data_IF_489938753230
#
_entry.id   IF_489938753230
#
_cell.length_a   1.000
_cell.length_b   1.000
_cell.length_c   1.000
_cell.angle_alpha   90.00
_cell.angle_beta   90.00
_cell.angle_gamma   90.00
#
_symmetry.space_group_name_H-M   'P 1'
#
loop_
_entity.id
_entity.type
_entity.pdbx_description
1 polymer ?
#
# COMPACT_ATOMS: atom_id res chain seq x y z
N UNK A 1 9.83 7.53 -12.97
CA UNK A 1 9.61 7.63 -14.49
C UNK A 1 8.73 8.91 -14.94
N UNK A 2 8.36 9.64 -14.15
CA UNK A 2 7.63 11.53 -14.20
C UNK A 2 8.66 12.61 -14.52
N UNK A 3 9.71 12.40 -14.67
CA UNK A 3 10.73 13.10 -14.50
C UNK A 3 10.22 14.74 -15.54
N UNK A 4 9.42 14.05 -16.37
CA UNK A 4 9.21 14.88 -17.57
C UNK A 4 7.73 15.88 -17.10
N UNK A 5 6.88 15.46 -15.79
CA UNK A 5 5.80 15.82 -15.45
C UNK A 5 6.36 17.10 -14.39
N UNK A 6 6.96 17.96 -14.43
CA UNK A 6 7.58 18.76 -13.12
C UNK A 6 6.85 20.21 -13.50
N UNK A 7 5.77 20.01 -13.65
CA UNK A 7 5.43 21.33 -12.70
C UNK A 7 3.92 20.91 -12.84
N UNK A 8 2.99 20.15 -11.57
CA UNK A 8 1.54 19.63 -11.72
C UNK A 8 0.98 21.29 -11.34
N UNK A 9 -0.24 21.26 -11.45
CA UNK A 9 -1.10 22.62 -11.46
C UNK A 9 -1.50 22.91 -10.19
N UNK A 10 -1.78 23.88 -9.79
CA UNK A 10 -2.28 24.44 -8.34
C UNK A 10 -3.82 23.46 -7.50
N UNK A 11 -3.62 22.84 -6.77
CA UNK A 11 -4.69 21.72 -6.51
C UNK A 11 -6.18 22.63 -6.36
N UNK A 12 -6.63 22.46 -7.81
CA UNK A 12 -8.29 22.75 -8.12
C UNK A 12 -9.16 22.51 -7.37
N UNK A 13 -8.86 21.21 -6.55
CA UNK A 13 -10.16 20.53 -5.05
C UNK A 13 -9.72 19.70 -4.67
N UNK A 14 -9.49 19.86 -3.42
CA UNK A 14 -9.20 19.12 -2.42
C UNK A 14 -10.75 18.25 -1.76
N UNK A 15 -10.86 16.73 -2.11
CA UNK A 15 -11.71 16.04 -1.74
C UNK A 15 -11.96 15.10 -0.81
N UNK A 16 -11.76 15.19 0.13
CA UNK A 16 -12.07 14.02 1.08
C UNK A 16 -13.62 12.95 1.10
N UNK A 17 -12.54 11.67 1.21
CA UNK A 17 -13.36 10.35 0.92
C UNK A 17 -14.33 10.05 1.98
N UNK A 18 -15.46 9.23 1.62
CA UNK A 18 -16.89 9.23 2.26
C UNK A 18 -16.89 7.99 2.39
N UNK A 19 -17.86 7.46 3.18
CA UNK A 19 -17.75 5.99 2.97
C UNK A 19 -17.24 4.77 2.56
N UNK A 20 -17.11 4.26 1.63
CA UNK A 20 -15.76 2.64 1.20
C UNK A 20 -14.35 4.06 0.93
N UNK A 21 -14.58 5.36 0.76
CA UNK A 21 -13.09 5.78 0.33
C UNK A 21 -12.55 6.37 2.13
N UNK A 22 -13.40 6.86 2.72
CA UNK A 22 -12.70 7.20 4.23
C UNK A 22 -12.05 7.07 4.55
N UNK A 23 -10.88 7.88 4.77
CA UNK A 23 -9.22 8.17 5.20
C UNK A 23 -8.65 8.38 3.92
N UNK A 24 -9.01 8.24 2.67
CA UNK A 24 -8.68 8.94 1.55
C UNK A 24 -8.73 10.42 1.11
N UNK A 25 -8.04 11.34 0.96
CA UNK A 25 -8.45 12.73 0.39
C UNK A 25 -8.00 12.87 -0.96
N UNK A 26 -9.10 12.69 -1.69
CA UNK A 26 -8.23 13.04 -3.08
C UNK A 26 -8.15 14.61 -3.66
N UNK A 27 -6.99 15.09 -4.58
CA UNK A 27 -6.13 16.34 -5.00
C UNK A 27 -6.84 16.51 -6.22
N UNK A 28 -7.95 16.80 -6.79
CA UNK A 28 -8.60 17.15 -7.72
C UNK A 28 -7.54 17.91 -8.73
N UNK A 29 -6.89 17.79 -9.88
CA UNK A 29 -5.83 18.72 -10.76
C UNK A 29 -6.33 18.81 -12.02
N UNK A 30 -6.35 19.34 -12.28
CA UNK A 30 -6.26 19.09 -14.44
C UNK A 30 -4.58 19.44 -15.07
N UNK A 31 -4.17 18.56 -15.34
CA UNK A 31 -3.24 18.33 -16.41
C UNK A 31 -3.11 18.68 -17.69
N UNK A 32 -1.81 19.29 -17.56
CA UNK A 32 -1.71 20.17 -19.02
C UNK A 32 -1.45 18.94 -20.09
N UNK A 33 -0.71 17.62 -19.86
CA UNK A 33 -0.68 16.50 -20.39
C UNK A 33 -0.58 15.30 -19.33
N UNK A 34 -1.03 14.46 -20.33
CA UNK A 34 -1.86 12.69 -19.75
C UNK A 34 -0.64 11.91 -20.32
N UNK A 35 -0.55 12.07 -21.54
CA UNK A 35 0.72 11.02 -22.24
C UNK A 35 2.02 11.17 -21.55
N UNK A 36 2.63 9.98 -21.43
CA UNK A 36 4.39 10.64 -21.24
C UNK A 36 5.70 9.50 -21.43
N UNK A 37 6.26 9.88 -22.14
CA UNK A 37 7.42 9.32 -22.75
C UNK A 37 7.78 8.74 -21.69
N UNK A 38 8.61 7.16 -22.09
CA UNK A 38 9.34 6.44 -20.98
C UNK A 38 10.38 6.75 -21.11
N UNK A 39 11.47 6.57 -20.04
CA UNK A 39 12.24 6.77 -20.30
C UNK A 39 13.15 5.63 -21.81
N UNK A 40 14.44 5.77 -22.42
CA UNK A 40 14.90 5.14 -23.32
C UNK A 40 15.55 4.00 -22.58
N UNK A 41 15.58 4.07 -21.18
CA UNK A 41 15.91 2.72 -20.60
C UNK A 41 14.96 1.74 -20.18
N UNK A 42 13.73 1.56 -20.41
CA UNK A 42 12.70 1.35 -20.39
C UNK A 42 12.02 0.27 -21.68
N UNK A 43 12.61 -0.82 -21.66
CA UNK A 43 12.43 -1.79 -23.05
C UNK A 43 10.75 -2.43 -23.07
N UNK A 44 10.23 -2.00 -21.98
CA UNK A 44 8.82 -2.38 -22.35
C UNK A 44 7.58 -1.99 -22.83
N UNK A 45 7.97 -0.54 -22.78
CA UNK A 45 7.14 0.89 -23.54
C UNK A 45 7.76 1.61 -23.83
N UNK A 46 6.79 2.64 -24.81
CA UNK A 46 7.65 3.47 -24.95
C UNK A 46 6.90 5.26 -24.43
N UNK A 47 5.31 5.13 -24.66
CA UNK A 47 4.31 5.83 -24.14
C UNK A 47 3.64 5.51 -22.26
N UNK A 48 2.87 6.14 -22.00
CA UNK A 48 2.69 5.59 -20.56
C UNK A 48 1.38 7.03 -20.27
N UNK A 49 0.27 6.23 -19.56
CA UNK A 49 -0.77 7.59 -19.07
C UNK A 49 -0.52 6.73 -17.29
N UNK A 50 -1.04 7.83 -16.50
CA UNK A 50 -1.11 7.96 -14.95
C UNK A 50 -2.32 8.64 -14.58
N UNK A 51 -3.40 8.42 -15.04
CA UNK A 51 -4.60 9.12 -14.03
C UNK A 51 -4.77 9.68 -12.81
N UNK A 52 -3.66 8.81 -11.72
CA UNK A 52 -3.72 8.79 -10.79
C UNK A 52 -2.21 8.81 -10.23
N UNK A 53 -1.80 9.47 -8.91
CA UNK A 53 -0.68 9.46 -8.19
C UNK A 53 -1.17 9.27 -6.80
N UNK A 54 -0.36 8.47 -6.04
CA UNK A 54 -0.58 7.58 -4.81
C UNK A 54 -1.25 6.48 -5.17
N UNK A 55 -1.44 5.72 -4.23
CA UNK A 55 -1.70 4.07 -4.43
C UNK A 55 -2.69 3.40 -3.06
N UNK A 56 -4.23 3.93 -2.88
CA UNK A 56 -4.90 3.63 -1.91
C UNK A 56 -5.10 2.09 -1.35
N UNK A 57 -4.05 1.08 -1.71
CA UNK A 57 -3.82 -0.26 -1.42
C UNK A 57 -2.78 -0.37 0.01
N UNK A 58 -3.54 0.08 0.97
CA UNK A 58 -2.65 0.18 2.00
C UNK A 58 -4.07 0.64 3.58
N UNK A 59 -3.36 -0.50 4.66
CA UNK A 59 -4.25 -0.68 6.02
C UNK A 59 -4.13 0.82 6.67
N UNK A 60 -5.41 1.33 7.48
CA UNK A 60 -5.43 2.18 8.09
C UNK A 60 -5.75 1.77 9.47
N UNK A 61 -4.62 1.89 10.61
CA UNK A 61 -5.16 1.08 11.96
C UNK A 61 -6.08 2.44 12.74
N UNK A 62 -6.91 2.07 13.05
CA UNK A 62 -7.47 3.51 14.23
C UNK A 62 -8.24 2.83 15.63
N UNK A 63 -8.01 3.83 16.41
CA UNK A 63 -8.43 4.04 17.90
C UNK A 63 -9.81 4.65 17.64
N UNK A 64 -10.64 4.28 18.29
CA UNK A 64 -11.83 5.74 19.33
C UNK A 64 -11.44 7.14 19.62
N UNK A 65 -11.52 8.22 19.10
CA UNK A 65 -11.18 9.28 19.86
C UNK A 65 -10.93 9.72 21.07
N UNK A 66 -11.91 9.36 22.09
CA UNK A 66 -11.81 8.90 23.29
C UNK A 66 -10.72 8.45 23.92
N UNK A 67 -9.58 7.58 23.31
CA UNK A 67 -9.00 6.34 23.42
C UNK A 67 -7.28 7.39 24.07
N UNK A 68 -7.16 7.18 25.51
CA UNK A 68 -5.90 7.59 26.10
C UNK A 68 -5.25 7.51 25.80
N UNK A 69 -3.93 8.12 25.49
CA UNK A 69 -2.87 7.99 24.38
C UNK A 69 -1.82 8.82 26.32
N UNK A 70 -0.85 7.55 26.39
CA UNK A 70 0.31 8.36 27.52
C UNK A 70 1.57 9.37 26.46
N UNK A 71 1.00 10.33 27.41
CA UNK A 71 2.02 11.46 26.91
C UNK A 71 3.64 11.57 27.30
N UNK A 72 4.42 12.02 26.72
CA UNK A 72 5.55 11.70 27.48
C UNK A 72 6.03 12.57 28.78
N UNK A 73 4.73 13.22 29.55
CA UNK A 73 4.78 13.91 30.61
C UNK A 73 4.41 12.87 31.55
N UNK A 74 4.06 12.17 31.05
CA UNK A 74 3.38 11.16 31.78
C UNK A 74 1.96 11.26 32.87
N UNK A 75 0.93 12.31 31.93
CA UNK A 75 -0.77 12.43 31.67
C UNK A 75 -0.47 11.80 30.93
N UNK A 76 -2.08 11.76 29.92
CA UNK A 76 -3.17 10.94 29.59
C UNK A 76 -3.89 11.97 28.62
N UNK A 77 -3.94 11.87 27.35
CA UNK A 77 -4.66 12.98 26.70
C UNK A 77 -5.41 11.99 25.54
N UNK A 78 -7.07 12.78 25.63
CA UNK A 78 -7.53 11.97 23.79
C UNK A 78 -6.91 11.74 23.02
N UNK A 79 -7.07 10.56 21.62
CA UNK A 79 -6.54 10.61 20.90
C UNK A 79 -7.05 11.70 19.93
N UNK A 80 -8.08 11.84 19.82
CA UNK A 80 -8.61 13.26 18.80
C UNK A 80 -8.22 14.37 19.59
N UNK A 81 -7.31 14.66 20.51
CA UNK A 81 -6.87 15.86 21.15
C UNK A 81 -5.43 16.25 20.91
N UNK A 82 -4.80 15.02 20.02
CA UNK A 82 -3.37 15.48 19.78
C UNK A 82 -3.26 15.80 18.48
N UNK A 83 -2.24 16.38 18.29
CA UNK A 83 -1.95 17.53 17.51
C UNK A 83 -0.09 16.98 16.85
N UNK A 84 -0.07 16.92 16.03
CA UNK A 84 1.72 17.30 15.64
C UNK A 84 2.61 17.92 16.13
N UNK A 85 4.00 17.38 16.57
CA UNK A 85 4.15 17.91 17.24
C UNK A 85 4.03 17.57 19.02
N UNK A 86 3.05 16.98 19.22
CA UNK A 86 3.10 16.40 20.68
C UNK A 86 3.90 15.41 21.10
N UNK A 87 4.18 15.29 22.24
CA UNK A 87 5.18 14.05 22.63
C UNK A 87 4.62 12.98 23.43
N UNK A 88 4.70 12.11 22.96
CA UNK A 88 4.19 10.87 23.48
C UNK A 88 5.33 9.82 23.91
N UNK A 89 4.79 8.99 24.66
CA UNK A 89 5.73 7.01 25.02
C UNK A 89 4.94 5.92 23.69
N UNK A 90 6.25 5.87 22.57
CA UNK A 90 6.00 4.60 21.98
C UNK A 90 7.33 4.02 22.97
N UNK A 91 7.67 3.13 22.36
CA UNK A 91 9.16 1.90 22.32
C UNK A 91 10.24 1.45 21.34
N UNK A 92 10.70 1.12 22.51
CA UNK A 92 12.09 0.48 21.69
C UNK A 92 12.55 -0.25 21.66
N UNK A 93 13.83 -1.52 21.46
CA UNK A 93 14.54 -2.51 21.70
C UNK A 93 15.47 -1.54 22.33
N UNK A 94 15.85 -2.52 23.16
CA UNK A 94 17.15 -1.54 24.10
C UNK A 94 17.92 -2.72 24.32
N UNK A 95 19.29 -3.39 23.77
CA UNK A 95 19.39 -4.90 24.70
C UNK A 95 18.42 -5.89 24.11
N UNK A 96 18.25 -6.73 24.78
CA UNK A 96 17.34 -8.01 24.64
C UNK A 96 16.15 -7.33 25.46
N UNK A 97 15.50 -5.91 25.50
CA UNK A 97 14.54 -5.78 26.71
C UNK A 97 13.43 -4.80 25.48
N UNK A 98 12.42 -4.23 25.78
CA UNK A 98 11.56 -3.01 24.99
C UNK A 98 11.35 -2.69 26.29
N UNK A 99 11.68 -1.25 25.93
CA UNK A 99 11.84 0.30 26.79
C UNK A 99 10.84 1.21 26.19
N UNK A 100 10.01 1.89 26.94
CA UNK A 100 9.53 3.36 26.79
C UNK A 100 10.02 4.11 26.96
N UNK A 101 9.95 4.82 25.33
CA UNK A 101 10.82 6.00 24.88
C UNK A 101 9.89 7.34 24.09
N UNK A 102 10.63 8.34 24.64
CA UNK A 102 9.64 9.84 24.10
C UNK A 102 9.62 9.64 22.60
N UNK A 103 8.27 9.95 22.14
CA UNK A 103 8.32 9.61 20.51
C UNK A 103 7.37 11.42 20.59
N UNK A 104 8.01 11.70 19.31
CA UNK A 104 6.87 12.81 18.57
C UNK A 104 6.28 12.43 17.83
N UNK A 105 4.81 12.93 17.66
CA UNK A 105 3.50 12.94 16.77
C UNK A 105 3.75 13.57 15.44
N UNK A 106 3.85 12.80 14.62
CA UNK A 106 4.57 13.16 13.03
C UNK A 106 3.18 13.68 12.22
N UNK A 107 2.19 13.13 12.42
CA UNK A 107 0.76 13.45 11.80
C UNK A 107 -0.32 12.58 12.94
N UNK A 108 -1.64 13.90 12.26
CA UNK A 108 -2.85 12.73 12.89
C UNK A 108 -4.01 12.99 12.79
N UNK A 109 -5.03 12.10 11.82
CA UNK A 109 -6.00 12.25 11.12
C UNK A 109 -7.44 11.25 11.51
N UNK A 110 -8.10 11.21 11.27
CA UNK A 110 -9.31 10.45 11.54
C UNK A 110 -10.48 10.35 10.09
N UNK A 111 -10.79 9.06 10.33
CA UNK A 111 -11.80 8.18 9.60
C UNK A 111 -12.73 7.64 10.38
N UNK A 112 -13.86 6.54 10.11
CA UNK A 112 -15.24 6.14 10.56
C UNK A 112 -15.37 4.53 9.92
N UNK A 113 -15.59 3.63 10.56
CA UNK A 113 -15.86 2.38 9.74
C UNK A 113 -15.97 1.16 10.92
N UNK A 114 -16.69 0.12 10.97
CA UNK A 114 -16.49 -1.02 11.48
C UNK A 114 -15.59 -0.86 12.98
N UNK A 115 -16.02 -1.32 14.41
CA UNK A 115 -15.97 -0.67 15.26
C UNK A 115 -15.52 -2.15 16.04
N UNK A 116 -14.82 -2.42 16.92
CA UNK A 116 -14.63 -3.82 17.87
C UNK A 116 -14.14 -3.01 19.51
N UNK A 117 -14.77 -3.43 20.15
CA UNK A 117 -14.47 -3.27 21.62
C UNK A 117 -13.99 -4.25 22.13
N UNK A 118 -12.34 -3.76 22.45
CA UNK A 118 -11.95 -5.43 22.97
C UNK A 118 -11.61 -4.94 24.56
N UNK A 119 -12.04 -5.95 25.57
CA UNK A 119 -12.07 -5.96 27.18
C UNK A 119 -10.80 -6.44 27.29
N UNK A 120 -9.94 -6.17 28.23
CA UNK A 120 -8.77 -7.11 28.38
C UNK A 120 -8.74 -6.71 29.97
N UNK A 121 -7.41 -7.20 30.85
CA UNK A 121 -6.66 -7.07 32.24
C UNK A 121 -6.76 -5.48 32.83
N UNK A 122 -6.40 -5.12 33.69
CA UNK A 122 -6.31 -4.13 34.46
C UNK A 122 -7.11 -3.20 34.21
N UNK A 123 -8.44 -3.01 33.89
CA UNK A 123 -9.52 -2.35 33.48
C UNK A 123 -9.82 -1.61 31.88
N UNK A 124 -8.61 -2.14 31.26
CA UNK A 124 -7.99 -1.73 30.06
C UNK A 124 -9.20 -1.54 28.90
N UNK A 125 -10.63 -1.06 28.34
CA UNK A 125 -11.40 -0.72 27.11
C UNK A 125 -10.81 -0.11 26.08
N UNK A 126 -10.61 -0.60 25.13
CA UNK A 126 -10.17 -0.17 23.54
C UNK A 126 -11.32 -0.32 22.92
N UNK A 127 -11.61 0.74 22.27
CA UNK A 127 -12.38 0.37 20.53
C UNK A 127 -11.43 1.21 19.81
N UNK A 128 -11.20 0.01 18.75
CA UNK A 128 -10.61 -0.19 17.48
C UNK A 128 -11.44 -0.29 16.17
N UNK A 129 -10.30 -0.17 15.18
CA UNK A 129 -10.88 -0.80 14.22
C UNK A 129 -10.68 -2.41 13.86
N UNK A 130 -11.04 -3.18 12.68
CA UNK A 130 -11.11 -4.70 13.04
C UNK A 130 -9.47 -4.97 12.22
N UNK A 131 -8.58 -4.11 11.16
CA UNK A 131 -7.64 -4.26 10.80
C UNK A 131 -6.22 -2.78 11.93
N UNK A 132 -6.91 -2.63 13.12
CA UNK A 132 -5.85 -2.41 14.50
C UNK A 132 -5.00 -3.70 14.57
N UNK A 133 -3.79 -3.40 14.72
CA UNK A 133 -2.63 -3.92 15.44
C UNK A 133 -2.14 -3.60 16.95
N UNK A 134 -2.36 -4.53 17.56
CA UNK A 134 -1.48 -4.31 19.08
C UNK A 134 -0.51 -5.42 19.36
N UNK A 135 0.51 -5.14 20.00
CA UNK A 135 1.55 -5.93 20.44
C UNK A 135 0.88 -7.08 21.47
N UNK A 136 1.84 -8.42 21.54
CA UNK A 136 1.20 -9.47 22.18
C UNK A 136 2.15 -10.11 22.63
N UNK A 137 2.62 -11.14 23.49
CA UNK A 137 3.33 -11.50 24.36
C UNK A 137 3.67 -13.18 23.01
N UNK A 138 3.03 -12.97 21.70
CA UNK A 138 3.19 -13.57 20.74
C UNK A 138 3.26 -12.73 19.14
N UNK A 139 4.25 -11.52 19.60
CA UNK A 139 4.19 -10.38 18.49
C UNK A 139 2.78 -9.51 17.94
N UNK A 140 2.82 -8.76 17.03
CA UNK A 140 1.65 -7.92 16.32
C UNK A 140 0.16 -9.03 16.40
N UNK A 141 -0.87 -8.28 16.77
CA UNK A 141 -2.15 -9.45 16.03
C UNK A 141 -3.35 -8.62 15.95
N UNK A 142 -4.01 -8.88 15.07
CA UNK A 142 -4.78 -8.11 14.35
C UNK A 142 -5.94 -8.00 15.27
N UNK A 143 -7.44 -6.75 15.55
CA UNK A 143 -8.34 -6.91 16.48
C UNK A 143 -9.11 -8.01 16.20
N UNK A 144 -9.57 -8.37 14.55
CA UNK A 144 -10.18 -9.33 14.17
C UNK A 144 -9.26 -10.36 12.84
N UNK A 145 -10.41 -11.39 13.24
CA UNK A 145 -9.66 -12.09 11.89
C UNK A 145 -9.66 -11.86 10.22
N UNK A 146 -10.64 -11.25 9.96
CA UNK A 146 -10.55 -10.17 9.00
C UNK A 146 -12.00 -9.03 9.11
N UNK A 147 -12.12 -8.40 8.09
CA UNK A 147 -13.11 -7.59 7.97
C UNK A 147 -13.33 -7.77 6.51
N UNK A 148 -12.62 -8.91 5.55
CA UNK A 148 -12.62 -9.07 4.32
C UNK A 148 -12.95 -10.54 4.28
N UNK A 149 -12.98 -11.44 5.01
CA UNK A 149 -12.93 -13.10 4.51
C UNK A 149 -11.39 -13.79 4.11
N UNK A 150 -10.14 -12.78 4.61
CA UNK A 150 -9.19 -13.32 4.66
C UNK A 150 -8.56 -13.57 6.07
N UNK A 151 -8.37 -14.69 6.63
CA UNK A 151 -7.46 -15.37 7.85
C UNK A 151 -6.43 -14.91 7.96
N UNK A 152 -6.17 -14.21 9.22
CA UNK A 152 -5.32 -13.30 9.62
C UNK A 152 -4.76 -13.74 11.03
N UNK A 153 -4.07 -13.51 11.84
CA UNK A 153 -2.91 -13.47 13.33
C UNK A 153 -3.94 -12.50 13.82
N UNK A 154 -4.81 -12.92 14.69
CA UNK A 154 -5.86 -11.67 15.23
C UNK A 154 -5.40 -12.00 17.15
N UNK A 155 -6.18 -11.04 17.47
CA UNK A 155 -6.58 -11.25 19.09
C UNK A 155 -7.15 -12.43 19.48
N UNK A 156 -7.00 -13.36 20.09
CA UNK A 156 -8.30 -13.93 20.51
C UNK A 156 -8.37 -14.26 22.63
N UNK A 157 -9.13 -14.80 23.24
CA UNK A 157 -9.20 -14.70 24.76
C UNK A 157 -7.87 -15.36 25.20
N UNK A 158 -7.00 -15.77 24.26
CA UNK A 158 -6.01 -16.36 24.80
C UNK A 158 -4.63 -15.81 24.67
N UNK A 159 -5.28 -14.25 24.04
CA UNK A 159 -3.94 -13.72 23.84
C UNK A 159 -3.76 -12.38 24.43
N UNK A 160 -2.37 -12.24 25.46
CA UNK A 160 -1.84 -11.61 26.46
C UNK A 160 -1.31 -10.17 25.77
N UNK A 161 -2.03 -8.91 26.32
CA UNK A 161 -1.32 -7.09 25.80
C UNK A 161 -0.12 -7.26 26.21
N UNK A 162 1.10 -6.47 25.12
CA UNK A 162 2.06 -5.76 25.58
C UNK A 162 1.74 -4.06 26.05
N UNK A 163 1.80 -3.95 27.41
CA UNK A 163 1.31 -2.56 27.82
C UNK A 163 2.19 -2.41 29.38
N UNK A 164 1.90 -1.19 29.54
CA UNK A 164 2.09 -0.88 31.34
C UNK A 164 1.36 -1.63 32.32
N UNK A 165 1.12 -1.57 33.41
CA UNK A 165 0.66 -1.82 34.59
C UNK A 165 -0.48 -1.36 35.01
N UNK A 166 -0.63 -0.07 34.63
CA UNK A 166 -1.94 0.63 34.95
C UNK A 166 -2.15 1.95 33.49
N UNK A 167 -3.46 1.88 32.98
CA UNK A 167 -3.62 3.02 31.94
C UNK A 167 -3.87 4.01 31.97
N UNK A 168 -3.85 4.63 33.38
CA UNK A 168 -3.27 5.89 33.82
C UNK A 168 -2.15 5.85 34.95
N UNK A 169 -0.95 5.84 34.83
CA UNK A 169 0.23 5.93 35.17
C UNK A 169 -0.27 7.14 36.49
N UNK A 170 0.56 7.59 37.87
CA UNK A 170 0.96 8.69 38.33
C UNK A 170 1.54 9.50 37.64
N UNK A 171 1.82 10.48 37.39
CA UNK A 171 2.84 11.84 36.63
C UNK A 171 4.24 11.09 37.85
N UNK A 172 5.21 11.24 36.81
CA UNK A 172 6.69 10.67 37.30
C UNK A 172 6.19 9.34 37.64
N UNK A 173 5.67 8.62 37.64
CA UNK A 173 5.65 7.21 37.65
C UNK A 173 6.26 6.57 36.59
N UNK A 174 7.71 5.46 37.07
CA UNK A 174 8.47 4.94 35.77
C UNK A 174 7.42 3.31 36.03
N UNK A 175 6.51 4.12 34.49
CA UNK A 175 5.41 2.67 34.04
C UNK A 175 6.66 1.24 34.24
N UNK A 176 6.23 -0.02 34.33
CA UNK A 176 7.13 -0.75 33.64
C UNK A 176 6.46 -1.59 32.69
N UNK A 177 7.02 -2.00 31.51
CA UNK A 177 6.26 -3.25 30.76
C UNK A 177 5.78 -4.71 31.22
N UNK A 178 4.25 -4.66 30.79
CA UNK A 178 3.65 -5.78 31.67
C UNK A 178 3.70 -6.76 30.19
N UNK A 179 3.30 -7.89 30.35
CA UNK A 179 2.50 -9.25 29.30
C UNK A 179 1.45 -9.47 30.33
N UNK A 180 0.66 -9.12 31.22
CA UNK A 180 -0.38 -9.99 32.08
C UNK A 180 -1.40 -9.11 31.57
N UNK A 181 -1.67 -8.62 30.46
CA UNK A 181 -3.37 -7.86 29.77
C UNK A 181 -3.81 -8.66 29.14
N UNK A 182 -4.10 -10.02 29.49
CA UNK A 182 -5.13 -10.79 29.01
C UNK A 182 -5.93 -10.48 28.65
N UNK A 183 -6.81 -10.50 26.91
CA UNK A 183 -7.68 -10.40 26.54
C UNK A 183 -8.77 -11.55 27.30
N UNK A 184 -10.38 -10.67 27.40
CA UNK A 184 -11.21 -11.37 27.69
C UNK A 184 -12.35 -11.41 26.91
N UNK A 185 -12.81 -9.89 26.11
CA UNK A 185 -14.05 -9.91 25.11
C UNK A 185 -13.41 -9.46 23.82
N UNK A 186 -13.68 -9.30 22.48
CA UNK A 186 -13.78 -8.69 21.39
C UNK A 186 -15.54 -9.13 20.66
N UNK A 187 -15.70 -7.95 20.82
CA UNK A 187 -17.10 -7.51 20.72
C UNK A 187 -17.41 -6.50 19.12
N UNK A 188 -17.80 -6.74 18.20
CA UNK A 188 -18.43 -5.71 17.33
C UNK A 188 -19.26 -4.83 17.61
N UNK A 189 -19.21 -3.65 16.77
CA UNK A 189 -19.74 -2.86 17.55
C UNK A 189 -20.14 -1.75 16.00
N UNK A 190 -20.93 -0.99 15.97
CA UNK A 190 -21.71 -0.08 14.38
C UNK A 190 -20.51 0.98 14.43
N UNK A 191 -20.65 1.28 13.21
CA UNK A 191 -19.40 2.23 12.81
C UNK A 191 -19.38 3.61 13.74
N UNK A 192 -17.77 3.87 13.82
CA UNK A 192 -18.32 4.87 14.72
C UNK A 192 -16.90 6.17 14.04
N UNK A 193 -16.64 7.19 14.63
CA UNK A 193 -15.35 8.00 14.17
C UNK A 193 -14.04 7.15 14.90
N UNK A 194 -13.34 7.00 14.17
CA UNK A 194 -12.07 6.56 14.40
C UNK A 194 -10.90 7.44 14.66
N UNK A 195 -9.53 7.25 14.65
CA UNK A 195 -8.55 8.10 14.95
C UNK A 195 -7.46 7.49 14.77
N UNK A 196 -6.22 7.90 14.24
CA UNK A 196 -4.72 7.65 14.39
C UNK A 196 -3.79 8.93 14.30
N UNK A 197 -2.44 8.29 14.75
CA UNK A 197 -1.75 9.30 14.93
C UNK A 197 -0.42 8.78 14.23
N UNK A 198 0.60 9.48 13.53
CA UNK A 198 1.67 8.42 13.25
C UNK A 198 2.99 9.44 14.02
N UNK A 199 3.97 8.33 14.36
CA UNK A 199 4.85 8.59 15.87
C UNK A 199 6.34 7.93 15.56
N UNK A 200 7.64 8.74 15.41
CA UNK A 200 8.81 8.91 15.32
C UNK A 200 9.27 7.36 15.75
N UNK A 201 8.44 6.34 16.64
CA UNK A 201 9.47 5.51 17.16
C UNK A 201 8.44 4.30 16.75
N UNK A 202 7.49 4.27 15.80
CA UNK A 202 6.68 2.86 15.26
C UNK A 202 5.33 2.57 16.21
N UNK A 203 5.63 2.89 17.12
CA UNK A 203 4.35 2.56 18.20
C UNK A 203 4.02 3.64 19.00
N UNK A 204 2.89 3.67 19.71
CA UNK A 204 2.54 4.48 20.91
C UNK A 204 1.70 3.79 21.85
N UNK A 205 1.51 4.32 23.26
CA UNK A 205 0.63 3.69 24.43
C UNK A 205 -0.50 4.16 24.24
N UNK A 206 -1.72 3.29 23.93
CA UNK A 206 -3.00 3.42 24.22
C UNK A 206 -3.96 2.58 24.61
N UNK A 207 -4.33 3.59 26.06
CA UNK A 207 -5.21 2.76 27.08
C UNK A 207 -4.34 1.85 27.92
N UNK A 208 -2.68 2.23 28.00
CA UNK A 208 -2.03 1.16 28.80
C UNK A 208 -1.63 0.74 28.17
N UNK A 209 -1.92 0.11 26.66
CA UNK A 209 -1.46 -1.17 25.95
C UNK A 209 -0.63 -0.55 24.49
N UNK A 210 0.47 -1.33 24.26
CA UNK A 210 1.52 -1.05 22.89
C UNK A 210 0.40 -1.02 21.49
N UNK A 211 0.13 -0.04 21.16
CA UNK A 211 -0.93 0.25 19.52
C UNK A 211 0.15 0.35 18.66
N UNK A 212 0.17 -0.41 17.48
CA UNK A 212 1.06 0.03 16.18
C UNK A 212 0.50 0.95 15.56
N UNK A 213 1.46 1.30 14.59
CA UNK A 213 1.34 2.53 14.08
C UNK A 213 1.81 2.38 12.24
N UNK A 214 1.17 3.27 11.85
CA UNK A 214 1.25 2.71 10.31
C UNK A 214 2.88 3.38 9.77
N UNK A 215 3.73 2.63 9.33
CA UNK A 215 5.26 3.07 9.20
C UNK A 215 5.80 2.67 7.82
N UNK A 216 5.80 3.24 6.29
CA UNK A 216 5.44 2.17 5.36
C UNK A 216 5.93 2.80 3.76
N UNK A 217 6.24 3.86 3.55
CA UNK A 217 6.34 4.56 2.45
C UNK A 217 8.23 5.51 2.04
N UNK A 218 8.75 5.83 0.59
CA UNK A 218 8.73 6.91 -0.07
C UNK A 218 8.92 6.75 -1.51
N UNK A 219 7.60 7.68 -1.51
CA UNK A 219 7.80 8.22 -3.44
C UNK A 219 7.14 9.44 -3.33
N UNK A 220 6.84 10.35 -2.77
CA UNK A 220 5.79 11.69 -2.31
C UNK A 220 6.76 13.22 -1.97
N UNK A 221 8.28 13.02 -2.50
CA UNK A 221 8.37 14.49 -2.37
C UNK A 221 7.93 15.52 -2.68
N UNK A 222 6.91 15.89 -3.70
CA UNK A 222 6.48 16.60 -4.32
C UNK A 222 4.69 17.54 -3.98
N UNK A 223 4.60 18.23 -4.07
CA UNK A 223 3.47 19.33 -3.71
C UNK A 223 3.66 19.52 -1.95
N UNK A 224 4.79 19.36 -1.75
CA UNK A 224 5.03 19.18 -0.06
C UNK A 224 4.45 18.44 0.73
N UNK A 225 4.19 17.28 -0.12
CA UNK A 225 3.44 16.28 0.66
C UNK A 225 5.10 15.44 1.09
N UNK A 226 5.09 14.43 2.29
CA UNK A 226 5.96 13.58 3.06
C UNK A 226 6.02 12.40 2.36
N UNK A 227 7.30 11.45 2.58
CA UNK A 227 7.01 10.33 2.33
C UNK A 227 6.70 9.26 2.84
N UNK A 228 5.70 9.90 4.37
CA UNK A 228 4.92 8.96 4.94
C UNK A 228 3.56 8.89 4.47
N UNK A 229 2.36 9.13 5.50
CA UNK A 229 0.86 8.76 5.41
C UNK A 229 0.54 9.84 4.21
N UNK A 230 1.26 10.50 3.12
CA UNK A 230 0.55 10.85 2.36
C UNK A 230 0.48 10.04 0.72
N UNK A 231 1.12 9.05 0.37
CA UNK A 231 0.98 8.45 -0.65
C UNK A 231 -0.10 7.45 -0.92
N UNK A 232 -0.50 6.93 -0.14
CA UNK A 232 -1.68 5.68 0.51
C UNK A 232 -3.07 6.74 0.95
N UNK A 233 -3.57 7.85 0.95
CA UNK A 233 -4.39 8.50 1.49
C UNK A 233 -4.18 9.78 0.81
N UNK A 234 -3.88 10.64 0.36
CA UNK A 234 -3.67 11.40 -0.69
C UNK A 234 -3.62 11.35 -2.03
N UNK A 235 -4.40 10.79 -2.73
CA UNK A 235 -4.64 10.24 -3.83
C UNK A 235 -4.83 11.72 -4.76
N UNK A 236 -3.69 12.13 -6.27
CA UNK A 236 -3.86 13.04 -6.19
C UNK A 236 -4.44 12.49 -7.89
N UNK A 237 -5.60 13.40 -8.45
CA UNK A 237 -6.59 12.54 -9.53
C UNK A 237 -6.48 13.78 -10.55
N UNK A 238 -5.99 13.18 -11.88
CA UNK A 238 -6.36 13.97 -13.03
C UNK A 238 -7.74 13.71 -13.46
N UNK A 239 -8.57 15.04 -12.97
CA UNK A 239 -10.24 14.73 -13.21
C UNK A 239 -10.21 15.01 -14.90
N UNK A 240 -9.10 15.85 -15.23
CA UNK A 240 -9.19 15.82 -17.16
C UNK A 240 -8.75 14.56 -18.17
N UNK A 241 -8.02 13.71 -17.69
CA UNK A 241 -7.55 12.81 -18.11
C UNK A 241 -8.17 12.48 -19.19
N UNK A 242 -9.13 11.96 -19.41
CA UNK A 242 -9.81 11.65 -20.50
C UNK A 242 -10.01 12.41 -21.47
N UNK A 243 -10.11 14.00 -21.17
CA UNK A 243 -10.42 14.87 -22.03
C UNK A 243 -9.11 15.28 -23.27
N UNK A 244 -7.92 15.03 -22.21
CA UNK A 244 -6.73 15.44 -22.21
C UNK A 244 -6.04 14.51 -22.84
N UNK A 245 -6.37 13.38 -22.85
CA UNK A 245 -6.44 11.94 -23.67
C UNK A 245 -6.65 12.15 -25.49
N UNK A 246 -7.94 12.30 -25.22
CA UNK A 246 -8.46 12.77 -26.65
C UNK A 246 -7.84 13.70 -27.48
N UNK A 247 -7.55 15.42 -26.87
CA UNK A 247 -7.13 16.19 -27.65
C UNK A 247 -5.41 15.65 -27.97
N UNK A 248 -4.46 14.36 -26.82
CA UNK A 248 -3.59 14.04 -27.38
C UNK A 248 -3.28 13.11 -28.12
N UNK A 249 -4.28 12.09 -28.41
CA UNK A 249 -4.51 11.04 -29.98
C UNK A 249 -4.80 11.78 -30.74
N UNK A 250 -5.68 12.85 -31.03
CA UNK A 250 -5.84 13.61 -32.10
C UNK A 250 -5.02 13.17 -33.38
N UNK A 251 -5.77 12.53 -34.66
CA UNK A 251 -4.73 11.86 -36.06
C UNK A 251 -3.88 12.91 -36.26
N UNK A 252 -4.06 14.00 -36.39
CA UNK A 252 -3.15 15.18 -36.67
C UNK A 252 -1.68 15.23 -36.29
N UNK A 253 -1.58 15.08 -34.75
CA UNK A 253 -0.57 15.23 -34.00
C UNK A 253 -0.10 13.87 -33.41
N UNK A 254 -1.20 12.92 -33.09
CA UNK A 254 -0.19 11.58 -33.10
C UNK A 254 0.12 10.49 -33.66
N UNK A 255 1.06 10.06 -33.31
CA UNK A 255 1.39 8.94 -34.26
C UNK A 255 1.64 7.65 -34.11
N UNK A 256 0.54 6.93 -33.35
CA UNK A 256 -0.60 5.98 -33.22
C UNK A 256 0.47 4.84 -32.00
N UNK A 257 1.05 5.72 -31.53
CA UNK A 257 2.30 5.04 -30.55
C UNK A 257 1.24 3.56 -29.05
N UNK A 258 1.71 2.89 -29.20
CA UNK A 258 1.45 1.83 -28.01
C UNK A 258 1.31 2.73 -26.78
N UNK A 259 0.48 2.80 -25.83
CA UNK A 259 0.41 3.74 -24.52
C UNK A 259 0.22 2.39 -23.30
N UNK A 260 1.17 2.07 -22.78
CA UNK A 260 1.12 1.58 -21.47
C UNK A 260 0.06 1.92 -19.90
N UNK A 261 -0.44 1.35 -18.91
CA UNK A 261 -1.31 1.66 -18.28
C UNK A 261 -0.70 0.83 -17.09
N UNK A 262 -0.86 1.60 -15.64
CA UNK A 262 -0.33 0.30 -14.25
C UNK A 262 1.34 0.62 -14.61
N UNK A 263 1.98 1.60 -14.60
CA UNK A 263 3.26 2.05 -14.74
C UNK A 263 3.55 2.76 -13.60
N UNK A 264 3.20 3.59 -13.08
CA UNK A 264 3.56 4.33 -12.01
C UNK A 264 2.78 3.97 -10.51
N UNK A 265 1.21 3.79 -11.06
CA UNK A 265 0.65 3.74 -10.12
C UNK A 265 -1.02 2.30 -11.00
N UNK A 266 -1.56 1.80 -9.83
CA UNK A 266 -2.52 0.86 -10.24
C UNK A 266 -3.70 1.68 -11.08
N UNK A 267 -4.03 1.29 -12.13
CA UNK A 267 -5.13 1.94 -12.58
C UNK A 267 -6.48 1.76 -12.17
N UNK A 268 -6.92 0.68 -11.80
CA UNK A 268 -7.81 0.22 -10.69
C UNK A 268 -7.57 0.07 -9.31
N UNK A 269 -6.66 0.81 -8.85
CA UNK A 269 -7.34 1.43 -7.03
C UNK A 269 -8.20 1.70 -6.97
N UNK A 270 -8.41 1.77 -5.56
CA UNK A 270 -10.01 1.90 -5.28
C UNK A 270 -10.38 3.06 -5.65
N UNK A 271 -9.59 4.28 -6.04
CA UNK A 271 -10.00 5.81 -6.32
C UNK A 271 -11.37 5.59 -7.82
N UNK A 272 -10.49 4.32 -7.95
CA UNK A 272 -10.95 4.05 -9.82
C UNK A 272 -12.77 3.92 -9.77
N UNK A 273 -13.04 3.48 -8.67
CA UNK A 273 -14.63 2.43 -8.08
C UNK A 273 -15.77 4.49 -8.28
N UNK A 274 -14.82 5.27 -8.01
CA UNK A 274 -15.65 6.54 -7.49
C UNK A 274 -15.27 7.10 -8.90
N UNK A 275 -14.04 7.66 -9.58
CA UNK A 275 -13.91 8.05 -10.68
C UNK A 275 -13.40 7.89 -12.17
N UNK A 276 -14.20 6.33 -12.55
CA UNK A 276 -13.75 5.52 -13.61
C UNK A 276 -13.29 6.08 -15.01
N UNK A 277 -12.02 7.60 -14.15
CA UNK A 277 -10.94 7.36 -15.29
C UNK A 277 -10.45 7.08 -16.55
N UNK A 278 -10.24 5.35 -15.70
CA UNK A 278 -9.29 4.56 -16.19
C UNK A 278 -10.53 3.54 -17.89
N UNK A 279 -11.61 4.02 -17.41
CA UNK A 279 -12.42 3.23 -18.44
C UNK A 279 -12.99 4.39 -19.53
N UNK A 280 -13.04 5.65 -19.05
CA UNK A 280 -12.73 6.65 -20.47
C UNK A 280 -11.66 6.72 -20.81
N UNK A 281 -10.44 6.79 -20.58
CA UNK A 281 -8.78 6.24 -21.15
C UNK A 281 -9.30 5.08 -22.31
N UNK A 282 -9.81 3.62 -21.35
CA UNK A 282 -9.99 2.69 -22.66
C UNK A 282 -11.35 3.12 -23.68
N UNK A 283 -12.38 3.68 -23.24
CA UNK A 283 -13.34 4.38 -24.36
C UNK A 283 -12.43 4.97 -25.50
N UNK A 284 -11.52 6.46 -25.19
CA UNK A 284 -11.16 7.21 -26.03
C UNK A 284 -9.76 6.05 -26.56
N UNK A 285 -9.13 5.01 -26.49
CA UNK A 285 -8.42 4.65 -26.78
C UNK A 285 -9.11 3.65 -28.11
N UNK A 286 -10.23 3.02 -27.78
CA UNK A 286 -10.56 2.08 -28.62
C UNK A 286 -11.72 3.31 -29.80
N UNK A 287 -12.26 4.26 -29.26
CA UNK A 287 -12.81 5.00 -30.52
C UNK A 287 -11.36 5.92 -31.30
N UNK A 288 -9.91 5.73 -30.98
CA UNK A 288 -8.94 6.17 -31.86
C UNK A 288 -8.27 4.88 -32.38
N UNK A 289 -8.94 3.49 -31.95
CA UNK A 289 -8.19 2.27 -32.32
C UNK A 289 -6.71 2.32 -32.28
N UNK A 290 -6.63 3.42 -31.14
CA UNK A 290 -5.10 2.90 -30.40
C UNK A 290 -4.50 1.40 -29.31
N UNK A 291 -3.35 1.28 -30.04
CA UNK A 291 -2.87 0.09 -28.89
C UNK A 291 -2.25 0.21 -27.98
N UNK A 292 -2.91 -0.32 -26.86
CA UNK A 292 -2.03 0.06 -25.31
C UNK A 292 -2.14 -1.66 -24.28
N UNK A 293 -1.45 -0.98 -23.32
CA UNK A 293 -1.62 -2.38 -22.61
C UNK A 293 -2.02 -2.04 -20.97
N UNK A 294 -2.82 -2.83 -20.60
CA UNK A 294 -2.66 -2.40 -18.99
C UNK A 294 -1.91 -3.85 -17.79
N UNK A 295 -1.79 -2.95 -16.89
CA UNK A 295 -0.94 -4.05 -15.84
C UNK A 295 -1.72 -3.49 -14.47
N UNK A 296 -2.44 -4.19 -13.63
CA UNK A 296 -2.77 -4.04 -12.04
C UNK A 296 -2.89 -5.47 -11.46
N UNK A 297 -2.84 -5.14 -9.76
CA UNK A 297 -3.24 -5.50 -8.89
C UNK A 297 -4.56 -6.25 -8.22
N UNK A 298 -5.86 -5.82 -8.85
CA UNK A 298 -7.01 -5.07 -8.68
C UNK A 298 -7.87 -6.14 -9.74
N UNK A 299 -8.85 -6.98 -9.25
CA UNK A 299 -9.94 -7.56 -10.02
C UNK A 299 -11.06 -6.39 -10.72
N UNK A 300 -10.94 -5.57 -10.32
CA UNK A 300 -12.10 -4.55 -10.56
C UNK A 300 -11.58 -4.28 -11.97
N UNK A 301 -10.59 -4.68 -13.04
CA UNK A 301 -10.44 -4.40 -14.21
C UNK A 301 -11.56 -5.21 -14.70
N UNK A 302 -12.09 -6.30 -14.68
CA UNK A 302 -13.30 -7.25 -14.84
C UNK A 302 -14.55 -6.04 -15.23
N UNK A 303 -14.61 -5.34 -14.52
CA UNK A 303 -16.10 -3.97 -14.61
C UNK A 303 -16.14 -3.77 -15.71
N UNK A 304 -14.65 -3.59 -16.43
CA UNK A 304 -15.05 -3.21 -18.53
C UNK A 304 -14.64 -3.79 -19.04
N UNK A 305 -14.41 -5.13 -18.95
CA UNK A 305 -14.72 -6.51 -19.47
C UNK A 305 -14.93 -6.75 -21.16
N UNK A 306 -15.84 -6.13 -21.28
CA UNK A 306 -17.01 -5.50 -22.67
C UNK A 306 -16.10 -4.41 -23.27
N UNK A 307 -15.21 -3.55 -22.74
CA UNK A 307 -14.37 -2.72 -23.78
C UNK A 307 -13.08 -3.42 -24.43
N UNK A 308 -12.58 -4.43 -23.06
CA UNK A 308 -11.19 -4.93 -23.01
C UNK A 308 -11.31 -6.21 -23.90
N UNK A 309 -12.38 -6.74 -24.16
CA UNK A 309 -13.34 -7.82 -25.03
C UNK A 309 -12.94 -7.22 -26.59
N UNK A 310 -13.42 -5.98 -26.70
CA UNK A 310 -13.67 -5.37 -28.32
C UNK A 310 -12.43 -4.81 -28.37
N UNK A 311 -11.52 -4.27 -27.76
CA UNK A 311 -10.06 -4.04 -27.86
C UNK A 311 -8.93 -5.14 -28.17
N UNK A 312 -9.83 -5.70 -27.55
CA UNK A 312 -8.34 -7.44 -27.89
C UNK A 312 -9.14 -7.84 -29.04
N UNK A 313 -10.66 -7.79 -29.94
CA UNK A 313 -11.00 -8.30 -30.95
C UNK A 313 -10.33 -7.56 -32.10
N UNK A 314 -9.26 -6.16 -32.03
CA UNK A 314 -9.17 -5.66 -32.74
C UNK A 314 -8.12 -5.06 -32.51
N UNK A 315 -7.12 -6.57 -32.12
CA UNK A 315 -5.63 -6.22 -31.91
C UNK A 315 -5.16 -5.59 -30.74
N UNK A 316 -6.06 -4.90 -30.33
CA UNK A 316 -5.51 -3.20 -29.62
C UNK A 316 -4.80 -3.41 -28.00
N UNK A 317 -5.36 -4.38 -27.63
CA UNK A 317 -4.94 -4.29 -25.62
C UNK A 317 -4.17 -5.91 -25.60
N UNK A 318 -3.37 -5.87 -24.34
CA UNK A 318 -3.86 -6.79 -23.28
C UNK A 318 -3.63 -6.71 -21.97
N UNK A 319 -3.67 -7.36 -21.19
CA UNK A 319 -4.66 -7.37 -19.52
C UNK A 319 -3.08 -8.16 -18.97
N UNK A 320 -2.29 -7.35 -18.17
CA UNK A 320 -1.17 -8.44 -17.35
C UNK A 320 -1.52 -7.83 -15.96
N UNK A 321 -1.23 -9.30 -14.94
CA UNK A 321 -1.63 -8.90 -13.71
C UNK A 321 -0.07 -8.92 -13.33
N UNK A 322 0.20 -8.33 -11.83
CA UNK A 322 1.20 -8.06 -11.04
C UNK A 322 1.15 -9.46 -10.18
N UNK A 323 1.71 -10.49 -9.54
CA UNK A 323 1.21 -11.72 -8.81
C UNK A 323 2.90 -12.16 -8.45
N UNK A 324 3.67 -11.38 -7.32
CA UNK A 324 4.60 -11.22 -7.08
C UNK A 324 4.90 -13.50 -6.03
N UNK A 325 4.00 -13.57 -5.69
CA UNK A 325 3.56 -14.74 -5.09
C UNK A 325 2.20 -15.37 -5.02
N UNK A 326 1.59 -16.74 -4.89
CA UNK A 326 0.90 -17.47 -4.63
C UNK A 326 0.94 -18.11 -2.76
N UNK A 327 1.99 -17.94 -2.24
CA UNK A 327 2.37 -17.76 -0.66
C UNK A 327 1.45 -17.00 -0.05
N UNK A 328 0.61 -17.45 0.48
CA UNK A 328 -0.25 -16.34 1.70
C UNK A 328 0.40 -15.74 2.43
N UNK A 329 1.28 -16.50 2.82
CA UNK A 329 1.93 -15.63 4.05
C UNK A 329 3.07 -14.59 3.69
N UNK A 330 3.98 -14.93 2.80
CA UNK A 330 4.45 -13.99 1.75
C UNK A 330 4.04 -12.85 1.11
N UNK A 331 2.66 -13.03 0.78
CA UNK A 331 1.63 -12.04 0.24
C UNK A 331 0.92 -11.08 1.59
N UNK A 332 0.51 -11.55 2.24
CA UNK A 332 0.09 -11.02 3.70
C UNK A 332 1.36 -10.13 4.29
N UNK A 333 2.61 -10.25 4.36
CA UNK A 333 3.81 -9.44 4.89
C UNK A 333 3.74 -8.27 3.75
N UNK A 334 4.01 -8.50 2.21
CA UNK A 334 4.48 -7.82 1.21
C UNK A 334 3.91 -6.86 0.55
N UNK A 335 2.61 -7.48 0.62
CA UNK A 335 0.98 -6.23 -0.53
C UNK A 335 -0.08 -6.73 -0.30
N UNK A 336 -0.38 -6.93 1.31
CA UNK A 336 -1.83 -7.01 1.96
C UNK A 336 -2.97 -6.42 1.34
N UNK A 337 -3.08 -5.14 1.34
CA UNK A 337 -4.12 -4.36 0.86
C UNK A 337 -4.47 -4.47 -0.78
N UNK A 338 -3.80 -5.18 -1.56
CA UNK A 338 -3.73 -5.93 -2.96
C UNK A 338 -5.37 -7.08 -3.04
N UNK A 339 -5.34 -7.28 -4.18
CA UNK A 339 -6.61 -8.41 -4.34
C UNK A 339 -5.80 -9.50 -4.49
N UNK A 340 -6.11 -10.27 -3.19
CA UNK A 340 -5.69 -12.01 -2.95
C UNK A 340 -5.12 -12.51 -4.23
N UNK A 341 -3.68 -13.28 -4.25
CA UNK A 341 -3.04 -13.79 -5.70
C UNK A 341 -3.83 -14.66 -6.17
N UNK A 342 -4.67 -15.49 -5.81
CA UNK A 342 -5.58 -16.79 -6.27
C UNK A 342 -6.59 -15.79 -6.66
N UNK A 343 -7.48 -15.21 -6.67
CA UNK A 343 -8.46 -14.19 -7.20
C UNK A 343 -7.99 -12.93 -7.97
N UNK A 344 -6.63 -13.25 -8.61
CA UNK A 344 -6.17 -12.15 -9.42
C UNK A 344 -5.52 -13.22 -10.73
N UNK A 345 -5.54 -14.36 -10.20
CA UNK A 345 -5.66 -16.13 -11.38
C UNK A 345 -6.61 -16.12 -11.76
N UNK A 346 -8.00 -15.96 -11.07
CA UNK A 346 -9.31 -16.50 -11.48
C UNK A 346 -9.91 -15.12 -12.43
N UNK A 347 -9.03 -14.10 -12.35
CA UNK A 347 -9.72 -12.82 -12.91
C UNK A 347 -8.76 -13.32 -14.23
N UNK A 348 -6.96 -13.62 -14.54
CA UNK A 348 -6.07 -14.18 -15.81
C UNK A 348 -7.76 -15.19 -16.39
N UNK A 349 -8.17 -15.97 -15.40
CA UNK A 349 -8.95 -16.94 -16.28
C UNK A 349 -10.33 -16.40 -16.94
N UNK A 350 -10.72 -15.30 -16.22
CA UNK A 350 -12.22 -14.85 -16.78
C UNK A 350 -11.78 -14.13 -18.56
N UNK A 351 -10.86 -13.13 -18.02
CA UNK A 351 -10.22 -12.60 -19.45
C UNK A 351 -9.40 -13.39 -20.42
N UNK A 352 -9.11 -14.54 -20.08
CA UNK A 352 -8.86 -15.65 -21.14
C UNK A 352 -10.28 -16.19 -21.65
N UNK A 353 -10.86 -16.84 -21.07
CA UNK A 353 -12.19 -17.01 -21.52
C UNK A 353 -12.89 -16.12 -22.12
N UNK A 354 -12.98 -14.82 -22.07
CA UNK A 354 -13.74 -13.61 -23.07
C UNK A 354 -12.82 -13.24 -24.47
N UNK A 355 -11.31 -13.92 -24.30
CA UNK A 355 -10.84 -13.81 -25.70
C UNK A 355 -9.85 -12.71 -25.53
N UNK A 356 -9.44 -12.33 -24.13
CA UNK A 356 -8.58 -11.37 -24.31
C UNK A 356 -7.42 -11.60 -24.04
N UNK A 357 -6.43 -10.94 -24.05
CA UNK A 357 -4.83 -11.77 -24.40
C UNK A 357 -4.13 -11.23 -22.57
N UNK A 358 -3.95 -12.31 -21.79
CA UNK A 358 -3.58 -11.84 -20.28
C UNK A 358 -2.64 -12.85 -20.18
N UNK A 359 -1.62 -12.36 -19.03
CA UNK A 359 -0.39 -12.99 -18.63
C UNK A 359 -0.50 -12.30 -16.96
N UNK A 360 0.71 -12.94 -16.26
CA UNK A 360 1.24 -12.97 -15.06
C UNK A 360 2.67 -12.23 -15.34
N UNK A 361 2.74 -11.45 -14.51
CA UNK A 361 3.73 -10.13 -14.52
C UNK A 361 4.59 -10.70 -12.60
N UNK A 362 5.40 -12.18 -12.77
CA UNK A 362 5.93 -12.23 -11.54
C UNK A 362 6.84 -11.63 -10.87
N UNK A 363 6.56 -10.51 -10.11
CA UNK A 363 7.43 -9.58 -9.64
C UNK A 363 6.50 -8.30 -8.81
N UNK A 364 7.40 -7.97 -7.38
CA UNK A 364 9.11 -8.44 -7.28
C UNK A 364 9.16 -9.64 -6.94
N UNK A 365 9.78 -10.40 -7.51
CA UNK A 365 10.71 -11.58 -6.55
C UNK A 365 11.92 -10.80 -5.35
N UNK A 366 11.25 -11.80 -4.36
CA UNK A 366 12.27 -11.07 -3.34
C UNK A 366 12.90 -12.49 -2.19
N UNK A 367 14.90 -11.52 -2.30
CA UNK A 367 15.47 -12.44 -2.26
C UNK A 367 15.58 -13.67 -1.23
N UNK A 368 15.19 -14.57 -1.25
CA UNK A 368 14.88 -15.27 0.68
C UNK A 368 13.58 -15.21 0.81
N UNK A 369 12.76 -14.90 0.40
CA UNK A 369 11.23 -14.91 0.78
C UNK A 369 10.45 -15.10 -0.31
N UNK A 370 10.27 -14.76 -1.64
CA UNK A 370 9.84 -15.48 -2.88
C UNK A 370 10.01 -15.98 -3.84
N UNK A 371 12.03 -16.14 -3.81
CA UNK A 371 12.43 -16.20 -5.32
C UNK A 371 13.01 -17.69 -4.94
N UNK A 372 12.11 -18.74 -4.09
CA UNK A 372 12.42 -20.17 -3.83
C UNK A 372 12.08 -21.14 -4.97
N UNK A 373 12.84 -21.68 -5.67
CA UNK A 373 12.78 -22.62 -7.37
C UNK A 373 11.24 -22.91 -6.77
N UNK A 374 10.78 -23.89 -6.06
CA UNK A 374 9.76 -24.54 -5.62
C UNK A 374 8.15 -23.57 -5.51
N UNK A 375 8.58 -22.28 -4.84
CA UNK A 375 7.18 -21.43 -4.84
C UNK A 375 7.10 -20.69 -6.10
N UNK A 376 8.71 -20.36 -7.09
CA UNK A 376 7.99 -20.16 -8.15
C UNK A 376 7.67 -20.73 -9.63
N UNK A 377 8.27 -22.43 -9.25
CA UNK A 377 7.33 -22.86 -10.23
C UNK A 377 6.13 -23.15 -10.04
N UNK A 378 5.80 -22.93 -8.87
CA UNK A 378 4.05 -23.33 -8.43
C UNK A 378 3.48 -22.42 -8.69
N UNK A 379 3.86 -20.77 -8.29
CA UNK A 379 3.09 -19.83 -9.04
C UNK A 379 3.19 -19.69 -10.70
N UNK A 380 4.22 -20.48 -11.30
CA UNK A 380 4.18 -20.64 -12.88
C UNK A 380 3.18 -21.45 -13.27
N UNK A 381 2.90 -22.79 -12.44
CA UNK A 381 1.91 -23.31 -12.89
C UNK A 381 0.62 -22.91 -12.42
N UNK A 382 0.45 -22.44 -11.46
CA UNK A 382 -0.79 -21.80 -11.43
C UNK A 382 -1.22 -20.71 -11.94
N UNK A 383 -0.25 -19.76 -13.00
CA UNK A 383 -0.52 -19.22 -14.02
C UNK A 383 -0.91 -19.87 -15.00
N UNK A 384 -0.02 -20.75 -15.74
CA UNK A 384 -0.55 -21.87 -16.91
C UNK A 384 -1.61 -22.29 -17.00
N UNK A 385 -2.23 -23.21 -15.58
CA UNK A 385 -3.67 -23.48 -15.11
C UNK A 385 -4.78 -22.33 -15.29
N UNK A 386 -4.32 -21.18 -15.09
CA UNK A 386 -5.61 -19.69 -15.35
C UNK A 386 -5.32 -19.63 -16.30
N UNK A 387 -4.68 -20.33 -17.62
CA UNK A 387 -4.80 -20.43 -18.86
C UNK A 387 -3.78 -19.03 -19.23
N UNK A 388 -2.62 -18.13 -18.42
CA UNK A 388 -1.97 -17.21 -18.96
C UNK A 388 -1.07 -16.97 -20.50
N UNK A 389 -1.09 -16.34 -20.70
CA UNK A 389 -0.46 -16.47 -22.25
C UNK A 389 1.07 -16.50 -22.12
N UNK A 390 1.16 -15.53 -20.84
CA UNK A 390 3.03 -15.68 -20.89
C UNK A 390 3.03 -15.69 -18.99
N UNK A 391 4.13 -15.51 -19.29
CA UNK A 391 4.50 -15.59 -17.32
C UNK A 391 6.10 -14.59 -17.49
N UNK A 392 6.19 -13.63 -17.18
CA UNK A 392 7.22 -12.51 -17.19
C UNK A 392 7.93 -12.92 -15.57
N UNK A 393 9.18 -12.78 -15.28
CA UNK A 393 9.50 -13.00 -13.56
C UNK A 393 10.67 -11.34 -13.92
N UNK A 394 10.66 -10.94 -12.78
CA UNK A 394 11.42 -9.85 -12.33
C UNK A 394 11.56 -9.76 -10.97
N UNK A 395 13.31 -9.70 -10.39
CA UNK A 395 13.53 -9.67 -9.37
C UNK A 395 13.31 -7.64 -8.66
N UNK A 396 13.66 -8.13 -7.66
CA UNK A 396 13.31 -6.73 -6.51
C UNK A 396 13.76 -5.73 -7.25
N UNK A 397 14.04 -4.47 -7.14
CA UNK A 397 14.62 -3.05 -7.59
C UNK A 397 14.44 -2.09 -6.35
N UNK A 398 15.15 -1.96 -5.73
CA UNK A 398 15.58 -0.35 -4.70
C UNK A 398 15.95 0.62 -4.96
N UNK A 399 15.62 1.16 -6.28
CA UNK A 399 15.94 2.82 -6.64
C UNK A 399 14.85 3.63 -6.10
N UNK A 400 15.63 4.38 -5.27
CA UNK A 400 14.81 5.52 -4.50
C UNK A 400 14.25 5.13 -3.08
N UNK A 401 14.01 3.87 -2.80
CA UNK A 401 13.34 3.23 -1.40
C UNK A 401 14.18 2.43 -0.68
N UNK A 402 15.02 1.94 -1.02
CA UNK A 402 16.33 1.27 -0.77
C UNK A 402 16.33 1.52 1.32
N UNK A 403 16.05 2.71 1.72
CA UNK A 403 16.38 3.05 2.97
C UNK A 403 15.20 2.50 3.83
N UNK A 404 14.29 2.73 3.38
CA UNK A 404 12.86 1.97 3.71
C UNK A 404 12.45 0.62 3.64
N UNK A 405 13.11 0.34 2.36
CA UNK A 405 12.89 -1.36 2.60
C UNK A 405 13.56 -2.28 3.30
N UNK A 406 14.86 -1.15 3.58
CA UNK A 406 15.55 -1.93 4.72
C UNK A 406 14.88 -2.20 6.28
N UNK A 407 15.06 -1.09 6.03
CA UNK A 407 13.77 -0.17 7.34
C UNK A 407 12.61 -1.51 7.92
N UNK A 408 12.05 -1.65 7.11
CA UNK A 408 10.69 -2.76 6.79
C UNK A 408 11.25 -4.13 6.95
N UNK A 409 12.45 -4.49 6.47
CA UNK A 409 13.09 -5.66 6.71
C UNK A 409 13.30 -5.93 7.50
N UNK A 410 14.53 -5.01 8.21
CA UNK A 410 14.96 -5.10 9.64
C UNK A 410 13.83 -5.22 10.92
N UNK A 411 12.48 -5.28 10.71
CA UNK A 411 11.38 -5.38 11.74
C UNK A 411 10.94 -6.74 11.41
N UNK A 412 10.83 -7.04 9.80
CA UNK A 412 9.64 -8.39 9.15
C UNK A 412 11.08 -9.63 9.48
N UNK A 413 11.74 -9.47 8.79
CA UNK A 413 13.03 -10.60 8.49
C UNK A 413 14.70 -10.37 8.66
N UNK A 414 14.60 -9.55 10.17
CA UNK A 414 16.32 -9.10 10.39
C UNK A 414 17.36 -9.81 9.95
N UNK A 415 17.37 -11.54 10.09
CA UNK A 415 18.59 -11.91 9.45
C UNK A 415 18.71 -12.51 8.10
N UNK A 416 17.80 -10.89 7.04
CA UNK A 416 17.84 -11.58 5.99
C UNK A 416 18.55 -9.59 5.27
N UNK A 417 18.54 -8.97 6.28
CA UNK A 417 19.04 -7.47 6.11
C UNK A 417 20.21 -7.16 5.74
N UNK A 418 21.42 -7.69 6.08
CA UNK A 418 23.09 -8.45 5.38
C UNK A 418 22.96 -8.80 4.48
N UNK A 419 21.73 -10.00 3.71
CA UNK A 419 22.05 -10.18 2.54
C UNK A 419 21.21 -9.20 1.57
N UNK A 420 20.33 -8.72 1.89
CA UNK A 420 19.64 -7.35 1.44
C UNK A 420 20.61 -6.30 1.02
N UNK A 421 21.62 -5.85 2.06
CA UNK A 421 22.21 -4.71 1.97
C UNK A 421 23.79 -4.81 0.94
N UNK A 422 24.29 -6.37 0.67
CA UNK A 422 24.90 -6.79 -0.05
C UNK A 422 24.40 -6.87 -1.89
N UNK A 423 23.45 -7.25 -1.50
CA UNK A 423 22.48 -7.68 -2.74
C UNK A 423 22.30 -6.16 -3.77
N UNK A 424 21.54 -5.42 -2.68
CA UNK A 424 21.42 -3.89 -3.18
C UNK A 424 22.18 -2.80 -2.50
N UNK A 425 23.32 -2.89 -2.86
CA UNK A 425 24.11 -1.72 -2.45
C UNK A 425 24.29 -0.39 -2.65
N UNK A 426 24.26 0.67 -1.56
CA UNK A 426 23.86 1.67 -2.17
C UNK A 426 24.57 2.66 -3.28
N UNK A 427 23.30 2.96 -3.95
CA UNK A 427 24.65 4.17 -5.15
C UNK A 427 24.29 5.47 -4.91
N UNK A 428 25.76 5.73 -4.62
CA UNK A 428 25.78 7.53 -4.48
C UNK A 428 25.71 7.84 -4.82
N UNK A 429 25.08 8.76 -5.36
CA UNK A 429 24.23 9.38 -6.64
C UNK A 429 25.93 10.01 -7.64
N UNK A 430 25.86 9.59 -8.85
CA UNK A 430 26.61 9.64 -9.79
C UNK A 430 27.23 11.07 -10.69
N UNK A 431 27.31 11.49 -10.22
CA UNK A 431 27.86 13.13 -10.64
C UNK A 431 28.98 13.12 -12.27
N UNK A 432 28.60 11.75 -12.55
CA UNK A 432 28.86 11.42 -13.96
C UNK A 432 27.17 11.01 -14.98
N UNK A 433 26.69 11.74 -15.98
CA UNK A 433 25.54 10.77 -16.51
C UNK A 433 26.50 9.90 -18.16
N UNK A 434 26.94 9.00 -17.47
CA UNK A 434 27.51 7.50 -17.73
C UNK A 434 27.11 6.54 -18.24
N UNK A 435 26.31 6.40 -18.69
CA UNK A 435 25.48 4.78 -19.11
C UNK A 435 26.52 3.94 -18.70
N UNK A 436 26.45 3.27 -18.17
CA UNK A 436 26.89 1.60 -18.59
C UNK A 436 26.35 0.52 -17.46
N UNK A 437 26.09 -0.87 -18.60
CA UNK A 437 25.41 -1.87 -18.95
C UNK A 437 25.27 -2.00 -17.35
N UNK A 438 23.98 -2.48 -16.49
CA UNK A 438 23.79 -3.88 -15.84
C UNK A 438 23.51 -4.92 -16.51
N UNK A 439 24.46 -5.44 -16.35
CA UNK A 439 23.85 -7.12 -17.46
C UNK A 439 23.10 -7.76 -16.73
N UNK A 440 21.69 -8.13 -17.13
CA UNK A 440 20.69 -9.04 -16.85
C UNK A 440 21.59 -10.26 -16.69
N UNK A 441 21.54 -11.04 -15.85
CA UNK A 441 22.07 -12.44 -16.01
C UNK A 441 20.87 -13.32 -15.81
N UNK A 442 21.14 -13.76 -17.34
CA UNK A 442 19.75 -14.55 -18.04
C UNK A 442 20.61 -15.76 -17.05
N UNK A 443 19.44 -16.80 -16.10
CA UNK A 443 19.45 -18.27 -16.52
C UNK A 443 18.32 -18.35 -16.55
N UNK A 444 17.89 -19.73 -17.58
CA UNK A 444 16.73 -20.13 -18.48
C UNK A 444 15.27 -19.90 -17.50
#
# INVERSE_FOLDING_TARGET
MDANQGELFPISRRVHGRGEYRGLTFHEIEAKTIISKAPPSTPWFTHSINAYRGCSHACSYCLAGETPILMADGTTRPLASLRRGDKVYGTARIGTYRRLVESEVLDCWSTFKPAYRITAGNDTVLIASGDHRFLTDRGWKHVTESEQGIQRSHLTTSSSLIGIDSPSPSPGGVSTLTDQIRVRSIESLDETPMYDITTTTGDFIANGVISHNCFARPTHEYLDFNQGTDFDTQIVVKVNAVERLGAETEPAVWGGHSIAMGTNTDPYQAAEGKYKLTRGIIEVLLERSNPFSLLTKSTLVLRDLSLLREAAAQGLTRVDFSIATIDEDVWRRTEPGTTHPRRRLEAVAKLREAGVPSGVMMMPLLPGISDQPEKVAELRRAAEDAGAEWVHQGLLHLRGVRGHFLDWLAEDSPELVAKYEALYPERKPSTKRTAKRSSQVSLF
#
